data_IF_333454379038
#
_entry.id   IF_333454379038
#
_cell.length_a   1.000
_cell.length_b   1.000
_cell.length_c   1.000
_cell.angle_alpha   90.00
_cell.angle_beta   90.00
_cell.angle_gamma   90.00
#
_symmetry.space_group_name_H-M   'P 1'
#
loop_
_entity.id
_entity.type
_entity.pdbx_description
1 polymer ?
#
# COMPACT_ATOMS: atom_id res chain seq x y z
N UNK A 1 28.60 8.75 0.73
CA UNK A 1 28.05 7.79 1.10
C UNK A 1 27.82 7.64 1.68
N UNK A 2 27.83 6.95 1.32
CA UNK A 2 27.65 6.06 1.71
C UNK A 2 26.95 5.86 2.60
N UNK A 3 26.27 6.11 3.13
CA UNK A 3 25.27 5.77 3.92
C UNK A 3 24.42 5.01 2.95
N UNK A 4 24.45 5.53 2.12
CA UNK A 4 23.61 4.54 0.88
C UNK A 4 22.71 3.80 1.77
N UNK A 5 23.67 2.82 2.03
CA UNK A 5 23.27 1.50 1.94
C UNK A 5 22.23 1.29 3.19
N UNK A 6 21.97 1.95 3.74
CA UNK A 6 21.46 2.23 5.33
C UNK A 6 20.26 2.29 4.68
N UNK A 7 19.62 3.30 3.54
CA UNK A 7 18.10 2.69 3.32
C UNK A 7 17.85 1.53 2.46
N UNK A 8 18.78 0.84 2.31
CA UNK A 8 18.45 -0.09 2.01
C UNK A 8 18.45 -1.72 2.44
N UNK A 9 18.27 -1.15 3.81
CA UNK A 9 18.01 -2.38 4.95
C UNK A 9 16.93 -3.27 4.96
N UNK A 10 15.38 -2.28 4.07
CA UNK A 10 13.66 -3.18 3.55
C UNK A 10 14.13 -3.48 1.98
N UNK A 11 13.90 -4.50 2.08
CA UNK A 11 13.45 -4.61 0.54
C UNK A 11 12.21 -4.45 0.43
N UNK A 12 11.68 -4.36 -0.55
CA UNK A 12 10.18 -3.78 -1.51
C UNK A 12 9.44 -5.19 -0.70
N UNK A 13 9.60 -6.27 -0.47
CA UNK A 13 9.44 -7.13 -0.23
C UNK A 13 8.67 -7.01 1.55
N UNK A 14 9.67 -6.79 2.29
CA UNK A 14 9.40 -6.33 3.49
C UNK A 14 8.53 -5.35 3.66
N UNK A 15 8.74 -4.00 3.14
CA UNK A 15 8.40 -3.28 3.26
C UNK A 15 6.82 -3.39 2.62
N UNK A 16 6.62 -3.91 2.05
CA UNK A 16 5.16 -4.28 1.81
C UNK A 16 4.32 -4.61 2.73
N UNK A 17 4.99 -5.99 3.25
CA UNK A 17 4.43 -6.70 4.69
C UNK A 17 4.29 -5.68 5.56
N UNK A 18 5.11 -4.87 6.20
CA UNK A 18 5.01 -3.47 6.89
C UNK A 18 4.19 -3.14 6.81
N UNK A 19 3.74 -2.37 5.53
CA UNK A 19 2.73 -1.69 5.44
C UNK A 19 1.39 -2.56 5.86
N UNK A 20 1.67 -3.69 5.13
CA UNK A 20 0.30 -4.30 5.25
C UNK A 20 -0.19 -4.78 6.90
N UNK A 21 1.02 -4.71 7.86
CA UNK A 21 0.86 -4.86 8.69
C UNK A 21 -0.12 -3.37 9.91
N UNK A 22 0.71 -1.87 8.96
CA UNK A 22 0.16 -1.17 9.54
C UNK A 22 -1.10 -0.65 9.22
N UNK A 23 -1.37 -1.00 8.31
CA UNK A 23 -2.76 -1.03 7.23
C UNK A 23 -3.81 -1.72 8.28
N UNK A 24 -3.81 -3.14 8.60
CA UNK A 24 -4.42 -3.63 9.65
C UNK A 24 -4.50 -3.10 11.15
N UNK A 25 -3.40 -2.90 11.85
CA UNK A 25 -3.61 -1.92 13.10
C UNK A 25 -4.98 -1.19 13.37
N UNK A 26 -5.12 -0.70 11.46
CA UNK A 26 -6.11 0.36 12.04
C UNK A 26 -7.48 -0.62 10.60
N UNK A 27 -7.64 -1.49 11.60
CA UNK A 27 -8.95 -2.43 10.78
C UNK A 27 -8.72 -2.30 9.01
N UNK A 28 -7.92 -2.08 8.59
CA UNK A 28 -8.00 -1.87 6.68
C UNK A 28 -8.47 -3.39 6.48
N UNK A 29 -9.67 -3.16 5.34
CA UNK A 29 -9.89 -4.84 4.83
C UNK A 29 -9.38 -5.31 4.01
N UNK A 30 -9.13 -6.09 3.11
CA UNK A 30 -8.94 -7.39 2.29
C UNK A 30 -7.48 -6.77 1.70
N UNK A 31 -6.62 -6.96 2.45
CA UNK A 31 -5.03 -5.90 2.67
C UNK A 31 -4.76 -7.02 1.66
N UNK A 32 -3.58 -6.45 0.68
CA UNK A 32 -3.08 -7.33 -0.50
C UNK A 32 -1.86 -6.93 -0.88
N UNK A 33 -1.24 -7.57 -1.21
CA UNK A 33 0.05 -7.14 -2.14
C UNK A 33 0.21 -7.78 -3.19
N UNK A 34 0.50 -7.33 -4.35
CA UNK A 34 0.69 -8.05 -5.18
C UNK A 34 2.17 -7.49 -5.57
N UNK A 35 2.81 -8.55 -6.58
CA UNK A 35 3.76 -8.53 -6.90
C UNK A 35 4.26 -8.65 -8.72
N UNK A 36 4.40 -6.89 -8.67
CA UNK A 36 4.12 -6.42 -10.23
C UNK A 36 5.63 -6.51 -11.12
N UNK A 37 6.48 -6.94 -10.26
CA UNK A 37 8.10 -6.70 -10.58
C UNK A 37 8.32 -7.41 -11.90
N UNK A 38 7.67 -8.41 -12.74
CA UNK A 38 7.92 -9.09 -13.81
C UNK A 38 6.82 -8.22 -15.18
N UNK A 39 5.54 -7.28 -14.49
CA UNK A 39 5.19 -6.69 -15.04
C UNK A 39 4.87 -5.73 -15.51
N UNK A 40 5.78 -4.60 -14.57
CA UNK A 40 5.73 -3.44 -14.83
C UNK A 40 7.12 -2.93 -14.16
N UNK A 41 7.77 -1.46 -15.19
CA UNK A 41 8.67 -1.28 -14.52
C UNK A 41 8.92 0.09 -12.98
N UNK A 42 7.21 0.44 -13.47
CA UNK A 42 6.83 1.48 -12.20
C UNK A 42 7.22 1.58 -10.72
N UNK A 43 6.95 -0.11 -10.70
CA UNK A 43 7.07 -0.42 -9.00
C UNK A 43 7.74 -1.81 -9.46
N UNK A 44 7.79 -2.58 -7.65
CA UNK A 44 7.92 -3.71 -7.50
C UNK A 44 6.66 -4.10 -6.87
N UNK A 45 5.60 -3.51 -6.14
CA UNK A 45 4.67 -3.82 -5.50
C UNK A 45 3.62 -3.58 -4.96
N UNK A 46 2.52 -3.75 -5.25
CA UNK A 46 1.38 -2.76 -4.68
C UNK A 46 0.78 -3.16 -3.58
N UNK A 47 0.39 -2.40 -2.47
CA UNK A 47 -0.30 -2.72 -1.38
C UNK A 47 -1.69 -1.97 -1.95
N UNK A 48 -2.90 -2.87 -1.34
CA UNK A 48 -3.95 -2.59 -1.74
C UNK A 48 -5.00 -2.97 -0.44
N UNK A 49 -5.82 -1.88 0.10
CA UNK A 49 -6.56 -2.42 1.27
C UNK A 49 -7.64 -1.20 0.76
N UNK A 50 -9.18 -1.76 1.70
CA UNK A 50 -9.93 -0.73 2.03
C UNK A 50 -10.74 -0.55 3.20
N UNK A 51 -11.59 0.69 3.08
CA UNK A 51 -12.57 0.77 4.35
C UNK A 51 -14.00 1.54 3.84
N UNK A 52 -14.36 1.45 4.79
CA UNK A 52 -16.21 1.77 4.14
C UNK A 52 -15.85 3.48 3.96
N UNK A 53 -15.39 3.56 4.96
CA UNK A 53 -15.43 5.16 5.58
C UNK A 53 -14.40 6.31 5.24
N UNK A 54 -14.98 7.28 5.29
CA UNK A 54 -13.28 8.28 5.10
C UNK A 54 -12.53 8.46 6.43
N UNK A 55 -13.02 8.50 7.21
CA UNK A 55 -12.66 8.80 8.26
C UNK A 55 -11.62 7.65 8.93
N UNK A 56 -12.08 6.27 8.17
CA UNK A 56 -11.33 5.21 8.18
C UNK A 56 -10.09 5.13 7.30
N UNK A 57 -10.35 5.65 5.64
CA UNK A 57 -9.26 5.45 5.40
C UNK A 57 -8.11 6.37 5.58
N UNK A 58 -8.57 7.78 6.18
CA UNK A 58 -7.65 8.76 7.02
C UNK A 58 -6.57 8.00 7.81
N UNK A 59 -7.16 7.30 8.82
CA UNK A 59 -6.72 6.47 9.84
C UNK A 59 -5.34 5.32 9.08
N UNK A 60 -5.86 4.90 8.34
CA UNK A 60 -5.05 3.68 7.69
C UNK A 60 -3.79 4.65 7.14
N UNK A 61 -4.37 5.74 5.92
CA UNK A 61 -2.93 6.60 5.37
C UNK A 61 -1.80 7.02 6.50
N UNK A 62 -2.52 7.52 7.47
CA UNK A 62 -1.66 8.19 8.10
C UNK A 62 -0.92 6.90 9.65
N UNK A 63 -1.57 5.84 9.56
CA UNK A 63 -0.76 5.18 10.42
C UNK A 63 0.56 4.52 9.20
N UNK A 64 -0.14 4.22 8.08
CA UNK A 64 1.44 3.61 7.12
C UNK A 64 2.48 4.82 6.95
N UNK A 65 1.83 6.16 7.17
CA UNK A 65 2.75 7.25 6.87
C UNK A 65 3.80 7.55 8.20
N UNK A 66 2.73 7.71 9.10
CA UNK A 66 3.34 7.31 10.14
C UNK A 66 4.76 6.33 10.96
N UNK A 67 4.17 5.06 10.35
CA UNK A 67 5.32 4.13 11.05
C UNK A 67 6.17 3.17 10.18
N UNK A 68 5.72 3.63 8.68
CA UNK A 68 7.10 3.32 7.98
C UNK A 68 8.17 4.17 7.96
N UNK A 69 9.63 3.77 7.99
CA UNK A 69 10.91 4.27 8.15
C UNK A 69 11.27 5.43 7.23
N UNK A 70 10.58 5.73 6.13
CA UNK A 70 10.97 7.00 5.46
C UNK A 70 9.17 7.09 5.06
N UNK A 71 9.43 8.24 3.92
CA UNK A 71 7.88 9.19 4.28
C UNK A 71 7.91 8.82 2.49
N UNK A 72 6.85 8.81 1.86
CA UNK A 72 6.36 8.52 0.44
C UNK A 72 7.02 9.67 -0.26
N UNK A 73 7.20 9.59 -1.46
CA UNK A 73 7.87 10.59 -2.34
C UNK A 73 6.87 11.48 -2.85
N UNK A 74 5.64 10.91 -2.94
CA UNK A 74 4.59 11.12 -3.34
C UNK A 74 2.94 10.82 -2.71
N UNK A 75 2.26 11.81 -2.47
CA UNK A 75 0.86 11.54 -2.00
C UNK A 75 -0.25 11.90 -2.37
N UNK A 76 -1.36 11.18 -3.11
CA UNK A 76 -2.12 11.57 -4.05
C UNK A 76 -3.83 11.20 -2.83
N UNK A 77 -5.08 12.27 -3.47
CA UNK A 77 -6.17 11.63 -3.03
C UNK A 77 -6.50 11.80 -1.66
N UNK A 78 -5.54 12.53 -1.08
CA UNK A 78 -5.52 12.56 0.45
C UNK A 78 -6.75 13.73 1.29
N UNK A 79 -6.88 15.16 0.58
CA UNK A 79 -8.03 15.54 0.48
C UNK A 79 -9.38 14.96 0.33
N UNK A 80 -9.60 14.11 -0.55
CA UNK A 80 -10.80 13.61 -0.73
C UNK A 80 -11.29 12.18 -0.14
N UNK A 81 -10.03 11.45 0.05
CA UNK A 81 -9.79 10.42 0.94
C UNK A 81 -11.16 8.92 0.33
N UNK A 82 -10.97 8.90 -1.18
CA UNK A 82 -11.95 7.99 -2.01
C UNK A 82 -10.76 6.81 -2.33
N UNK A 83 -9.33 7.58 -2.40
CA UNK A 83 -8.96 6.39 -3.02
C UNK A 83 -7.18 7.69 -2.81
N UNK A 84 -7.03 7.00 -1.70
CA UNK A 84 -5.31 7.68 -1.37
C UNK A 84 -4.32 6.82 -1.68
N UNK A 85 -3.20 7.18 -2.68
CA UNK A 85 -1.86 6.74 -2.89
C UNK A 85 -0.89 7.22 -2.87
N UNK A 86 0.29 6.15 -1.67
CA UNK A 86 0.95 6.91 -1.31
C UNK A 86 2.04 5.84 -1.80
N UNK A 87 3.25 6.59 -2.69
CA UNK A 87 4.22 6.52 -3.54
C UNK A 87 5.42 5.94 -2.84
N UNK A 88 6.24 5.16 -2.59
CA UNK A 88 7.49 4.40 -1.82
C UNK A 88 8.42 4.21 -2.68
N UNK A 89 8.13 4.48 -4.20
CA UNK A 89 8.75 4.04 -5.60
C UNK A 89 8.98 3.05 -5.45
N UNK A 90 9.24 2.09 -4.97
CA UNK A 90 9.35 0.39 -5.09
C UNK A 90 8.31 -0.63 -4.61
N UNK A 91 7.23 0.17 -3.78
CA UNK A 91 5.92 -0.16 -3.52
C UNK A 91 5.06 1.26 -3.44
N UNK A 92 3.73 0.66 -4.20
CA UNK A 92 2.76 1.83 -4.33
C UNK A 92 1.36 1.49 -3.29
N UNK A 93 1.46 1.93 -2.42
CA UNK A 93 -0.10 1.62 -1.67
C UNK A 93 -1.57 2.42 -2.35
N UNK A 94 -2.40 1.78 -2.21
CA UNK A 94 -3.56 1.87 -2.47
C UNK A 94 -4.63 2.32 -1.50
N UNK A 95 -4.64 3.18 -1.01
CA UNK A 95 -6.03 2.69 0.38
C UNK A 95 -7.29 2.98 -0.41
N UNK A 96 -8.30 2.53 -0.36
CA UNK A 96 -9.70 2.64 -1.19
C UNK A 96 -10.64 3.10 -0.02
N UNK A 97 -11.69 3.85 -0.30
CA UNK A 97 -12.95 3.35 0.29
C UNK A 97 -13.95 2.38 -1.12
N UNK A 98 -14.20 1.30 0.16
CA UNK A 98 -14.65 0.12 -0.38
C UNK A 98 -15.50 0.36 -1.71
N UNK A 99 -16.40 1.23 -1.77
CA UNK A 99 -17.30 1.82 -3.43
C UNK A 99 -16.17 1.51 -4.17
N UNK A 100 -15.00 2.62 -4.76
CA UNK A 100 -14.12 2.85 -5.12
C UNK A 100 -13.33 1.92 -5.37
N UNK A 101 -13.05 1.10 -4.26
CA UNK A 101 -12.03 -0.19 -4.86
C UNK A 101 -12.42 -1.21 -6.06
N UNK A 102 -14.41 -1.62 -5.59
CA UNK A 102 -14.98 -2.12 -6.53
C UNK A 102 -15.25 -1.82 -7.85
N UNK A 103 -15.34 -0.02 -7.82
CA UNK A 103 -15.44 0.22 -9.47
C UNK A 103 -14.69 0.09 -9.99
N UNK A 104 -12.87 0.66 -9.66
CA UNK A 104 -12.32 0.60 -10.41
C UNK A 104 -11.32 -0.89 -10.71
N UNK A 105 -11.18 -1.10 -9.57
CA UNK A 105 -11.21 -3.07 -9.66
C UNK A 105 -9.54 -2.98 -10.04
N UNK A 106 -8.34 -2.48 -9.84
CA UNK A 106 -7.35 -2.73 -9.91
C UNK A 106 -6.75 -4.08 -10.47
N UNK A 107 -6.89 -4.21 -9.16
CA UNK A 107 -6.30 -5.91 -9.10
C UNK A 107 -6.54 -7.02 -10.24
N UNK A 108 -7.93 -6.26 -10.91
CA UNK A 108 -8.33 -7.46 -11.69
C UNK A 108 -7.05 -6.64 -13.60
N UNK A 109 -6.73 -5.03 -13.59
CA UNK A 109 -5.69 -5.09 -13.93
C UNK A 109 -4.31 -5.98 -14.24
N UNK A 110 -4.21 -5.94 -12.77
CA UNK A 110 -2.83 -6.47 -12.73
C UNK A 110 -3.19 -7.54 -12.47
N UNK A 111 -4.12 -8.62 -13.18
CA UNK A 111 -4.44 -10.42 -12.87
C UNK A 111 -3.23 -11.18 -12.92
N UNK A 112 -2.12 -10.96 -13.56
CA UNK A 112 -0.93 -12.07 -14.07
C UNK A 112 -0.42 -11.95 -12.60
N UNK A 113 -0.20 -10.71 -11.56
CA UNK A 113 0.66 -10.43 -10.63
C UNK A 113 0.39 -12.16 -9.83
N UNK A 114 1.60 -12.31 -8.56
CA UNK A 114 1.53 -12.70 -7.76
C UNK A 114 0.79 -11.98 -6.47
N UNK A 115 -0.35 -12.60 -5.67
CA UNK A 115 -0.81 -12.03 -4.55
C UNK A 115 -1.00 -12.89 -3.60
N UNK A 116 -0.51 -11.89 -2.49
CA UNK A 116 -0.54 -12.18 -1.16
C UNK A 116 -1.45 -11.10 -0.11
N UNK A 117 -2.40 -12.31 0.42
CA UNK A 117 -3.32 -11.57 1.29
C UNK A 117 -2.85 -11.59 2.77
N UNK A 118 -3.61 -11.10 3.40
CA UNK A 118 -3.10 -10.45 4.62
C UNK A 118 -4.31 -10.46 5.80
N UNK A 119 -4.20 -10.86 6.89
CA UNK A 119 -5.32 -10.40 8.15
C UNK A 119 -4.58 -10.47 9.09
N UNK A 120 -5.94 -10.03 9.95
CA UNK A 120 -5.11 -10.00 11.72
C UNK A 120 -3.87 -10.91 12.36
N UNK A 121 -4.74 -12.37 11.54
CA UNK A 121 -4.08 -13.38 12.54
C UNK A 121 -2.99 -13.76 11.66
N UNK A 122 -2.23 -12.72 10.89
CA UNK A 122 -1.09 -13.51 10.51
C UNK A 122 0.14 -12.82 10.78
#
# INVERSE_FOLDING_TARGET
MPRVSKVKTVSSSELAVNIAKFALDKKAENVVSLNVKKLTNITDEFVICSSDTNIQVKAIADSIRKNTDYKPVRIEGYEHLNWVLLDYIDVIVHVFKTSERNYYNIEKLWGDATIREFNDED
#
